data_IF_509553535937
#
_entry.id   IF_509553535937
#
_cell.length_a   1.000
_cell.length_b   1.000
_cell.length_c   1.000
_cell.angle_alpha   90.00
_cell.angle_beta   90.00
_cell.angle_gamma   90.00
#
_symmetry.space_group_name_H-M   'P 1'
#
loop_
_entity.id
_entity.type
_entity.pdbx_description
1 polymer ?
#
# COMPACT_ATOMS: atom_id res chain seq x y z
N UNK A 1 1.33 7.47 70.24
CA UNK A 1 1.34 6.50 69.58
C UNK A 1 0.83 6.60 68.19
N UNK A 2 1.47 6.89 67.40
CA UNK A 2 1.18 7.63 65.58
C UNK A 2 0.25 6.45 64.68
N UNK A 3 -0.39 6.93 64.42
CA UNK A 3 -1.26 6.26 63.63
C UNK A 3 -0.88 5.75 62.12
N UNK A 4 -0.24 4.41 61.58
CA UNK A 4 0.00 3.86 60.40
C UNK A 4 -0.66 3.60 58.99
N UNK A 5 -1.36 5.08 58.75
CA UNK A 5 -1.83 5.26 57.45
C UNK A 5 -0.83 4.30 56.41
N UNK A 6 -2.54 3.41 56.25
CA UNK A 6 -2.06 2.63 54.77
C UNK A 6 -2.12 3.07 54.04
N UNK A 7 -0.88 3.00 53.41
CA UNK A 7 -0.58 3.42 51.93
C UNK A 7 -1.39 1.84 51.03
N UNK A 8 -2.18 2.32 50.18
CA UNK A 8 -2.77 1.25 49.78
C UNK A 8 -1.80 0.86 48.34
N UNK A 9 -2.01 -0.79 48.49
CA UNK A 9 -1.04 -1.51 47.76
C UNK A 9 -1.21 -0.66 45.68
N UNK A 10 -0.24 -0.01 45.89
CA UNK A 10 -0.47 0.80 44.35
C UNK A 10 -0.54 -0.42 43.08
N UNK A 11 -1.26 -0.30 42.46
CA UNK A 11 -1.50 -0.82 41.13
C UNK A 11 -0.81 -0.39 40.13
N UNK A 12 0.11 -0.53 40.09
CA UNK A 12 1.52 -0.54 38.95
C UNK A 12 0.33 -1.27 37.74
N UNK A 13 0.08 -0.91 36.92
CA UNK A 13 -0.57 -1.11 35.74
C UNK A 13 0.61 -0.89 35.41
N UNK A 14 1.26 -2.11 34.97
CA UNK A 14 2.57 -2.55 33.46
C UNK A 14 1.81 -2.31 32.21
N UNK A 15 1.86 -1.25 32.06
CA UNK A 15 1.69 -1.07 30.59
C UNK A 15 2.35 -1.98 29.29
N UNK A 16 1.82 -3.17 29.72
CA UNK A 16 2.23 -4.21 28.44
C UNK A 16 2.91 -2.92 27.36
N UNK A 17 3.85 -3.01 26.47
CA UNK A 17 4.02 -2.43 25.09
C UNK A 17 3.42 -3.04 24.20
N UNK A 18 2.38 -2.13 23.65
CA UNK A 18 1.34 -2.75 22.61
C UNK A 18 2.62 -3.12 21.40
N UNK A 19 2.90 -4.49 20.87
CA UNK A 19 3.59 -4.92 20.40
C UNK A 19 3.04 -4.23 18.89
N UNK A 20 3.30 -3.39 18.22
CA UNK A 20 2.94 -2.67 16.61
C UNK A 20 3.05 -3.42 15.65
N UNK A 21 2.10 -4.37 15.74
CA UNK A 21 2.46 -5.21 14.35
C UNK A 21 2.87 -4.20 13.31
N UNK A 22 3.60 -4.46 12.57
CA UNK A 22 4.60 -3.69 11.93
C UNK A 22 3.28 -4.01 10.61
N UNK A 23 3.16 -2.59 9.50
CA UNK A 23 2.26 -2.52 8.44
C UNK A 23 3.23 -3.50 7.23
N UNK A 24 2.10 -4.29 6.41
CA UNK A 24 2.68 -4.87 5.67
C UNK A 24 3.67 -4.01 4.75
N UNK A 25 4.61 -4.47 3.89
CA UNK A 25 4.96 -3.89 3.42
C UNK A 25 4.47 -3.51 1.43
N UNK A 26 4.73 -2.13 1.38
CA UNK A 26 4.11 -1.77 -0.22
C UNK A 26 4.71 -2.60 -1.04
N UNK A 27 3.69 -3.14 -2.29
CA UNK A 27 4.46 -4.03 -3.49
C UNK A 27 3.83 -3.15 -4.65
N UNK A 28 4.91 -2.98 -5.86
CA UNK A 28 4.68 -2.42 -6.95
C UNK A 28 3.58 -3.14 -7.60
N UNK A 29 3.15 -2.52 -8.79
CA UNK A 29 2.67 -3.03 -9.42
C UNK A 29 2.74 -2.93 -11.22
N UNK A 30 3.69 -3.98 -12.17
CA UNK A 30 3.99 -3.51 -13.24
C UNK A 30 3.23 -4.35 -14.74
N UNK A 31 3.12 -3.23 -15.28
CA UNK A 31 2.28 -3.75 -17.03
C UNK A 31 3.70 -4.25 -17.67
N UNK A 32 3.36 -5.50 -18.25
CA UNK A 32 3.94 -5.95 -18.96
C UNK A 32 3.73 -6.06 -20.45
N UNK A 33 4.44 -6.01 -21.47
CA UNK A 33 3.94 -5.72 -22.75
C UNK A 33 4.17 -7.38 -23.56
N UNK A 34 2.76 -7.09 -24.47
CA UNK A 34 2.49 -8.41 -24.69
C UNK A 34 2.48 -8.35 -26.56
N UNK A 35 2.21 -8.87 -27.44
CA UNK A 35 2.19 -8.99 -29.01
C UNK A 35 0.90 -9.14 -29.76
N UNK A 36 -0.42 -9.23 -28.58
CA UNK A 36 -1.42 -10.18 -28.56
C UNK A 36 -2.62 -8.83 -27.96
N UNK A 37 -2.57 -8.47 -26.91
CA UNK A 37 -3.76 -7.53 -26.33
C UNK A 37 -3.07 -5.98 -26.78
N UNK A 38 -5.06 -5.48 -27.30
CA UNK A 38 -4.98 -4.25 -28.41
C UNK A 38 -4.65 -2.50 -26.87
N UNK A 39 -4.04 -2.21 -27.72
CA UNK A 39 -3.52 -0.87 -26.81
C UNK A 39 -4.77 0.04 -26.26
N UNK A 40 -5.61 -0.25 -26.78
CA UNK A 40 -7.32 0.12 -26.23
C UNK A 40 -8.10 -0.03 -25.36
N UNK A 41 -7.57 -1.55 -24.96
CA UNK A 41 -7.94 -2.60 -24.09
C UNK A 41 -6.65 -2.25 -23.12
N UNK A 42 -5.78 -1.99 -23.03
CA UNK A 42 -4.84 -1.75 -22.09
C UNK A 42 -5.39 -0.40 -21.16
N UNK A 43 -5.27 0.27 -22.07
CA UNK A 43 -6.10 1.97 -21.83
C UNK A 43 -7.00 1.61 -21.36
N UNK A 44 -8.20 0.82 -21.46
CA UNK A 44 -9.53 1.00 -20.95
C UNK A 44 -9.08 0.04 -19.18
N UNK A 45 -8.04 -0.97 -19.32
CA UNK A 45 -8.22 -1.52 -17.88
C UNK A 45 -7.44 -0.56 -17.08
N UNK A 46 -6.20 0.38 -17.37
CA UNK A 46 -5.81 1.02 -16.46
C UNK A 46 -6.94 2.20 -16.03
N UNK A 47 -7.89 2.62 -16.87
CA UNK A 47 -8.84 3.71 -16.41
C UNK A 47 -9.32 2.92 -15.25
N UNK A 48 -9.94 1.41 -15.35
CA UNK A 48 -11.13 1.07 -14.55
C UNK A 48 -10.55 0.38 -13.59
N UNK A 49 -9.23 -0.19 -13.42
CA UNK A 49 -8.67 -0.84 -12.05
C UNK A 49 -7.92 -0.13 -11.25
N UNK A 50 -7.23 0.85 -11.99
CA UNK A 50 -6.37 1.55 -11.49
C UNK A 50 -6.58 3.25 -11.22
N UNK A 51 -7.85 3.46 -11.84
CA UNK A 51 -8.29 4.83 -11.84
C UNK A 51 -7.62 5.99 -12.28
N UNK A 52 -6.83 5.51 -13.14
CA UNK A 52 -6.07 6.47 -14.08
C UNK A 52 -6.77 7.20 -14.87
N UNK A 53 -6.47 9.28 -15.57
CA UNK A 53 -7.09 9.33 -16.20
C UNK A 53 -6.45 8.67 -17.63
N UNK A 54 -7.24 8.97 -18.52
CA UNK A 54 -6.83 8.47 -20.01
C UNK A 54 -5.57 8.74 -20.67
N UNK A 55 -4.74 10.25 -20.20
CA UNK A 55 -3.79 10.80 -21.08
C UNK A 55 -2.74 9.82 -19.86
N UNK A 56 -2.82 9.86 -18.70
CA UNK A 56 -2.06 8.92 -17.95
C UNK A 56 -1.95 7.42 -18.04
N UNK A 57 -3.01 6.72 -17.70
CA UNK A 57 -3.22 5.44 -18.83
C UNK A 57 -2.27 5.47 -20.33
N UNK A 58 -2.08 6.07 -21.14
CA UNK A 58 -1.79 6.06 -22.66
C UNK A 58 -0.64 6.19 -22.17
N UNK A 59 0.20 7.25 -21.26
CA UNK A 59 1.53 7.10 -21.05
C UNK A 59 2.08 5.60 -20.60
N UNK A 60 1.37 5.03 -19.98
CA UNK A 60 2.23 3.72 -19.37
C UNK A 60 2.24 2.53 -19.82
N UNK A 61 0.54 2.81 -20.85
CA UNK A 61 0.67 1.61 -21.52
C UNK A 61 1.98 2.21 -22.98
N UNK A 62 2.24 2.78 -23.49
CA UNK A 62 2.98 3.13 -24.34
C UNK A 62 4.48 3.13 -24.09
N UNK A 63 4.84 3.34 -22.04
CA UNK A 63 5.85 2.95 -21.56
C UNK A 63 5.87 1.66 -21.91
N UNK A 64 5.14 1.08 -21.40
CA UNK A 64 5.44 -0.73 -21.56
C UNK A 64 5.56 -1.30 -22.86
N UNK A 65 4.92 -0.50 -24.28
CA UNK A 65 5.03 -1.33 -25.14
C UNK A 65 6.24 -0.96 -26.18
N UNK A 66 6.81 -0.02 -25.34
CA UNK A 66 8.46 0.48 -26.20
C UNK A 66 9.64 -0.13 -25.37
N UNK A 67 9.07 -0.47 -24.22
CA UNK A 67 10.10 -0.47 -22.90
C UNK A 67 9.91 -2.20 -22.40
N UNK A 68 9.03 -2.85 -22.79
CA UNK A 68 8.69 -4.27 -22.03
C UNK A 68 8.10 -4.14 -21.05
N UNK A 69 8.23 -3.09 -20.13
CA UNK A 69 7.13 -3.05 -19.13
C UNK A 69 7.53 -1.72 -18.36
N UNK A 70 5.87 -1.35 -17.92
CA UNK A 70 5.85 0.33 -17.31
C UNK A 70 5.70 -0.37 -15.56
N UNK A 71 5.81 0.77 -15.05
CA UNK A 71 5.56 0.88 -13.39
C UNK A 71 3.72 1.66 -13.79
N UNK A 72 3.21 1.10 -12.54
CA UNK A 72 1.98 1.64 -12.40
C UNK A 72 1.54 2.35 -11.20
N UNK A 73 2.19 1.26 -10.27
CA UNK A 73 1.26 1.93 -8.39
C UNK A 73 2.16 1.30 -7.47
#
# INVERSE_FOLDING_TARGET
>A
MPEKTLTAPGLETATEPESRTKLAPMYRVLLHNDDVTPMDFVVHVLQEIFKLSFFRAGKVMLEAHFSGVAHVV
#
